data_IF_054137411229
#
_entry.id   IF_054137411229
#
_cell.length_a   1.000
_cell.length_b   1.000
_cell.length_c   1.000
_cell.angle_alpha   90.00
_cell.angle_beta   90.00
_cell.angle_gamma   90.00
#
_symmetry.space_group_name_H-M   'P 1'
#
loop_
_entity.id
_entity.type
_entity.pdbx_description
1 polymer ?
#
# COMPACT_ATOMS: atom_id res chain seq x y z
N UNK A 1 -0.18 -15.32 2.70
CA UNK A 1 0.97 -15.32 3.70
C UNK A 1 0.57 -14.05 4.85
N UNK A 2 0.33 -14.51 5.95
CA UNK A 2 0.53 -13.75 6.78
C UNK A 2 1.03 -12.03 6.99
N UNK A 3 1.05 -11.01 7.20
CA UNK A 3 1.68 -9.79 6.58
C UNK A 3 2.45 -9.47 8.02
N UNK A 4 3.98 -9.19 7.84
CA UNK A 4 4.94 -8.76 8.87
C UNK A 4 3.92 -7.63 9.88
N UNK A 5 4.63 -7.78 11.57
CA UNK A 5 4.51 -6.50 12.26
C UNK A 5 4.62 -4.84 12.08
N UNK A 6 6.01 -5.23 11.39
CA UNK A 6 6.18 -3.95 10.68
C UNK A 6 6.16 -3.91 9.15
N UNK A 7 5.47 -2.88 8.86
CA UNK A 7 5.51 -2.27 7.72
C UNK A 7 6.83 -2.27 6.59
N UNK A 8 7.80 -1.99 7.34
CA UNK A 8 9.37 -1.93 7.05
C UNK A 8 9.47 -3.30 6.39
N UNK A 9 8.83 -4.43 6.79
CA UNK A 9 9.26 -5.19 5.89
C UNK A 9 8.73 -6.09 5.17
N UNK A 10 7.51 -5.58 4.75
CA UNK A 10 6.83 -6.01 3.81
C UNK A 10 7.57 -6.18 2.66
N UNK A 11 7.32 -7.56 1.71
CA UNK A 11 8.25 -7.68 0.48
C UNK A 11 7.40 -7.97 -0.22
N UNK A 12 7.98 -7.95 -1.82
CA UNK A 12 7.20 -7.81 -2.61
C UNK A 12 5.97 -9.41 -2.73
N UNK A 13 6.52 -10.32 -1.99
CA UNK A 13 5.49 -11.80 -1.95
C UNK A 13 4.35 -11.22 -0.88
N UNK A 14 4.46 -10.06 -0.03
CA UNK A 14 3.38 -9.84 0.42
C UNK A 14 2.58 -9.10 -0.32
N UNK A 15 2.78 -8.53 -1.40
CA UNK A 15 2.15 -7.83 -2.53
C UNK A 15 1.19 -8.38 -3.65
N UNK A 16 1.93 -9.75 -3.80
CA UNK A 16 1.79 -10.64 -4.89
C UNK A 16 0.27 -10.72 -5.15
N UNK A 17 -0.43 -11.00 -4.72
CA UNK A 17 -1.87 -10.89 -4.89
C UNK A 17 -2.71 -9.47 -4.95
N UNK A 18 -1.84 -8.51 -4.56
CA UNK A 18 -2.93 -7.25 -4.95
C UNK A 18 -1.98 -7.07 -6.38
N UNK A 19 -0.85 -6.94 -6.76
CA UNK A 19 -0.75 -6.79 -7.81
C UNK A 19 -1.27 -7.71 -9.04
N UNK A 20 -1.63 -9.09 -8.84
CA UNK A 20 -2.59 -9.52 -9.19
C UNK A 20 -4.01 -9.20 -9.95
N UNK A 21 -4.55 -8.17 -8.98
CA UNK A 21 -5.80 -7.24 -8.96
C UNK A 21 -5.60 -6.07 -10.01
N UNK A 22 -4.40 -5.73 -10.64
CA UNK A 22 -3.66 -4.70 -11.46
C UNK A 22 -4.37 -3.81 -11.20
N UNK A 23 -3.85 -2.99 -9.57
CA UNK A 23 -4.83 -1.72 -8.65
C UNK A 23 -4.10 -0.66 -9.52
N UNK A 24 -4.54 0.68 -9.82
CA UNK A 24 -3.70 1.57 -10.40
C UNK A 24 -2.75 2.27 -9.30
N UNK A 25 -3.59 2.13 -7.79
CA UNK A 25 -2.31 2.40 -7.03
C UNK A 25 -2.98 1.69 -5.91
N UNK A 26 -1.28 1.61 -4.90
CA UNK A 26 -1.38 0.80 -3.17
C UNK A 26 -1.30 1.38 -2.27
N UNK A 27 -2.25 1.77 -1.71
CA UNK A 27 -1.96 2.71 0.03
C UNK A 27 -1.55 2.02 1.20
N UNK A 28 -0.53 2.28 1.45
CA UNK A 28 -0.22 1.00 2.57
C UNK A 28 -0.65 2.23 3.57
N UNK A 29 -1.39 2.38 4.80
CA UNK A 29 -1.68 3.06 6.13
C UNK A 29 -0.82 1.77 7.18
N UNK A 30 0.20 2.82 8.07
CA UNK A 30 1.42 2.20 8.72
C UNK A 30 0.81 1.85 10.02
N UNK A 31 0.06 2.28 10.52
CA UNK A 31 -0.67 2.88 11.89
C UNK A 31 -0.35 3.89 12.41
N UNK A 32 -0.26 4.37 13.83
CA UNK A 32 -0.62 5.53 14.29
C UNK A 32 0.61 6.32 13.88
N UNK A 33 1.80 5.63 13.39
CA UNK A 33 2.73 6.87 12.71
C UNK A 33 3.22 6.51 11.40
N UNK A 34 3.54 7.27 10.09
CA UNK A 34 3.80 6.72 9.51
C UNK A 34 5.58 6.37 9.22
N UNK A 35 5.79 5.07 8.49
CA UNK A 35 6.76 4.37 8.55
C UNK A 35 6.68 4.39 6.66
N UNK A 36 7.69 3.56 6.44
CA UNK A 36 8.23 3.25 4.81
C UNK A 36 8.40 1.81 4.79
N UNK A 37 7.55 1.37 3.28
CA UNK A 37 7.81 0.58 3.00
C UNK A 37 9.44 0.40 2.02
N UNK A 38 9.64 -1.00 2.08
CA UNK A 38 11.48 -1.18 1.43
C UNK A 38 11.32 -0.45 0.00
N UNK A 39 12.36 0.63 -0.20
CA UNK A 39 12.17 1.55 -1.41
C UNK A 39 12.78 0.23 -2.66
N UNK A 40 13.00 -1.03 -2.58
CA UNK A 40 13.12 -2.32 -3.14
C UNK A 40 11.85 -2.89 -3.76
N UNK A 41 10.60 -2.68 -2.65
CA UNK A 41 10.07 -2.87 -2.95
C UNK A 41 8.91 -2.07 -4.03
N UNK A 42 8.70 -0.60 -3.69
CA UNK A 42 8.49 -0.24 -4.20
C UNK A 42 8.64 -0.04 -5.76
N UNK A 43 9.91 -0.34 -6.29
CA UNK A 43 10.64 -0.23 -7.47
C UNK A 43 9.85 -0.86 -8.47
N UNK A 44 10.12 -2.26 -7.55
CA UNK A 44 8.99 -3.58 -8.41
C UNK A 44 7.96 -3.40 -8.21
N UNK A 45 7.08 -2.11 -7.63
CA UNK A 45 5.72 -2.47 -8.19
C UNK A 45 5.57 -1.08 -9.32
N UNK A 46 6.60 -0.13 -8.89
CA UNK A 46 6.82 0.62 -10.16
C UNK A 46 6.82 0.06 -11.71
N UNK A 47 7.58 -0.78 -11.62
CA UNK A 47 8.26 -1.16 -12.64
C UNK A 47 6.67 -2.05 -13.34
N UNK A 48 5.98 -2.59 -12.50
CA UNK A 48 4.52 -2.90 -13.23
C UNK A 48 3.31 -1.69 -13.47
N UNK A 49 3.74 -0.63 -12.64
CA UNK A 49 3.10 0.68 -13.70
C UNK A 49 2.03 0.65 -12.60
N UNK A 50 2.55 0.40 -11.46
CA UNK A 50 1.73 0.41 -10.08
C UNK A 50 2.16 1.22 -9.00
N UNK A 51 1.57 1.99 -8.77
CA UNK A 51 2.05 3.25 -7.67
C UNK A 51 2.18 2.63 -6.28
N UNK A 52 2.78 3.05 -5.18
CA UNK A 52 2.62 2.74 -3.60
C UNK A 52 2.86 4.10 -3.10
N UNK A 53 2.14 4.34 -2.15
CA UNK A 53 2.02 5.27 -1.39
C UNK A 53 1.74 4.62 0.38
N UNK A 54 2.69 5.36 1.26
CA UNK A 54 3.02 4.62 2.53
C UNK A 54 2.43 6.07 3.22
N UNK A 55 1.60 5.97 4.34
CA UNK A 55 1.14 7.19 5.00
C UNK A 55 0.65 6.36 6.76
N UNK A 56 0.22 7.05 7.00
CA UNK A 56 -0.22 6.86 8.66
C UNK A 56 -1.86 6.23 8.07
N UNK A 57 -2.06 5.32 9.05
CA UNK A 57 -3.53 4.49 8.85
C UNK A 57 -4.43 5.82 8.78
N UNK A 58 -4.35 6.52 9.44
CA UNK A 58 -6.12 7.95 9.21
C UNK A 58 -5.65 8.78 8.17
N UNK A 59 -4.63 9.23 7.73
CA UNK A 59 -4.06 9.35 5.94
C UNK A 59 -4.32 8.59 5.03
N UNK A 60 -4.47 7.63 5.47
CA UNK A 60 -4.67 6.43 4.38
C UNK A 60 -6.00 6.39 4.05
N UNK A 61 -6.72 5.88 5.14
CA UNK A 61 -8.35 5.82 4.94
C UNK A 61 -9.03 6.98 4.12
N UNK A 62 -8.32 8.30 4.62
CA UNK A 62 -8.78 9.39 3.22
C UNK A 62 -8.42 9.69 2.52
N UNK A 63 -7.19 9.57 2.00
CA UNK A 63 -6.44 9.03 0.87
C UNK A 63 -7.50 8.20 -0.32
N UNK A 64 -7.47 6.90 0.42
CA UNK A 64 -8.66 5.94 -0.08
C UNK A 64 -9.60 6.32 -0.50
N UNK A 65 -10.44 6.81 0.21
CA UNK A 65 -11.68 7.53 -0.10
C UNK A 65 -12.19 8.56 -1.18
N UNK A 66 -10.74 9.52 -1.17
CA UNK A 66 -10.63 10.59 -1.88
C UNK A 66 -10.63 9.75 -3.30
N UNK A 67 -9.64 9.17 -3.67
CA UNK A 67 -8.92 8.41 -4.74
C UNK A 67 -10.57 6.99 -5.14
N UNK A 68 -11.06 6.61 -4.26
CA UNK A 68 -12.27 5.94 -4.84
C UNK A 68 -13.39 6.83 -5.38
N UNK A 69 -13.80 7.74 -4.87
CA UNK A 69 -14.52 8.73 -5.31
C UNK A 69 -14.46 9.74 -6.84
N UNK A 70 -13.20 9.29 -7.21
CA UNK A 70 -12.87 9.83 -7.92
C UNK A 70 -12.57 8.89 -9.44
N UNK A 71 -12.76 7.59 -8.97
CA UNK A 71 -13.21 6.34 -9.64
C UNK A 71 -12.10 5.51 -10.14
N UNK A 72 -10.80 6.32 -9.34
CA UNK A 72 -9.46 5.32 -9.49
C UNK A 72 -9.79 3.59 -8.68
N UNK A 73 -9.11 2.88 -9.66
CA UNK A 73 -8.92 1.43 -8.86
C UNK A 73 -7.99 0.95 -7.67
N UNK A 74 -8.27 1.36 -6.58
CA UNK A 74 -7.08 1.79 -5.35
C UNK A 74 -7.26 0.22 -4.57
N UNK A 75 -6.27 0.15 -3.73
CA UNK A 75 -6.65 -1.13 -3.15
C UNK A 75 -5.70 -0.69 -1.97
N UNK A 76 -6.09 -1.38 -0.84
CA UNK A 76 -5.43 -0.58 0.34
C UNK A 76 -5.11 -1.73 1.49
N UNK A 77 -3.63 -1.53 1.75
CA UNK A 77 -3.22 -2.41 3.17
C UNK A 77 -2.92 -1.54 4.08
N UNK A 78 -3.49 -2.44 5.06
CA UNK A 78 -4.07 -1.22 6.22
C UNK A 78 -2.94 -1.67 7.62
N UNK A 79 -2.12 -1.31 8.22
CA UNK A 79 -2.04 -1.54 9.75
C UNK A 79 -2.61 -1.09 11.09
N UNK A 80 -3.45 -1.89 11.74
CA UNK A 80 -3.94 -1.39 12.78
C UNK A 80 -3.57 -0.25 13.61
N UNK A 81 -4.10 1.08 14.22
CA UNK A 81 -3.62 1.60 14.82
C UNK A 81 -3.22 1.24 16.28
#
# INVERSE_FOLDING_TARGET
PALPSEPNDLGIEHFSILLDKRPEVIIVGTGATQLFVSGKTITECNKQMIGVECMDTAAACRCFNILLAEGRYVVALLYMI
#
